data_IF_076085844993
#
_entry.id   IF_076085844993
#
_cell.length_a   1.000
_cell.length_b   1.000
_cell.length_c   1.000
_cell.angle_alpha   90.00
_cell.angle_beta   90.00
_cell.angle_gamma   90.00
#
_symmetry.space_group_name_H-M   'P 1'
#
loop_
_entity.id
_entity.type
_entity.pdbx_description
1 polymer ?
#
# COMPACT_ATOMS: atom_id res chain seq x y z
N UNK A 1 14.32 -9.37 -10.53
CA UNK A 1 14.02 -8.25 -8.84
C UNK A 1 13.93 -6.92 -8.93
N UNK A 2 13.25 -6.22 -7.76
CA UNK A 2 13.70 -4.69 -8.22
C UNK A 2 14.87 -4.13 -8.12
N UNK A 3 15.00 -2.75 -8.49
CA UNK A 3 16.25 -2.32 -7.97
C UNK A 3 15.73 -1.21 -6.86
N UNK A 4 14.36 -1.05 -6.40
CA UNK A 4 14.39 -0.28 -5.40
C UNK A 4 14.47 -0.54 -3.87
N UNK A 5 14.50 0.44 -3.36
CA UNK A 5 14.91 0.40 -1.62
C UNK A 5 13.60 -0.92 -1.22
N UNK A 6 14.41 -1.55 -0.63
CA UNK A 6 13.24 -2.89 0.32
C UNK A 6 13.07 -2.36 1.63
N UNK A 7 12.25 -1.36 1.96
CA UNK A 7 11.54 -0.85 2.90
C UNK A 7 10.29 -1.51 3.80
N UNK A 8 9.93 -2.27 2.85
CA UNK A 8 8.30 -2.68 3.38
C UNK A 8 8.33 -4.21 3.87
N UNK A 9 7.99 -4.30 5.51
CA UNK A 9 7.40 -5.51 4.93
C UNK A 9 5.80 -5.91 5.63
N UNK A 10 5.61 -7.19 5.47
CA UNK A 10 3.95 -7.26 6.16
C UNK A 10 4.34 -8.55 7.18
N UNK A 11 3.65 -7.83 8.38
CA UNK A 11 3.44 -8.97 9.98
C UNK A 11 2.37 -10.47 9.65
N UNK A 12 1.44 -10.12 8.73
CA UNK A 12 0.53 -11.27 8.21
C UNK A 12 1.32 -12.55 7.78
N UNK A 13 2.03 -11.73 6.54
CA UNK A 13 2.61 -12.93 5.11
C UNK A 13 3.29 -14.05 6.44
N UNK A 14 3.87 -15.42 5.93
CA UNK A 14 4.56 -16.15 5.96
C UNK A 14 5.84 -15.23 5.54
N UNK A 15 6.69 -15.16 6.70
CA UNK A 15 8.42 -15.21 6.59
C UNK A 15 8.81 -13.96 6.55
N UNK A 16 7.28 -12.89 6.13
CA UNK A 16 7.80 -11.70 6.31
C UNK A 16 8.81 -11.22 5.54
N UNK A 17 9.01 -10.78 4.23
CA UNK A 17 10.49 -10.45 3.13
C UNK A 17 10.36 -9.23 3.53
N UNK A 18 11.31 -8.35 3.34
CA UNK A 18 11.45 -7.34 2.93
C UNK A 18 11.47 -7.02 1.31
N UNK A 19 10.32 -6.09 1.39
CA UNK A 19 9.49 -5.44 -0.04
C UNK A 19 9.82 -4.39 -0.62
N UNK A 20 10.07 -3.38 -2.10
CA UNK A 20 10.03 -2.22 -2.07
C UNK A 20 8.71 -1.65 -2.44
N UNK A 21 8.14 -1.06 -2.20
CA UNK A 21 6.49 -0.04 -1.90
C UNK A 21 5.92 -1.03 -3.71
N UNK A 22 6.65 -1.08 -4.60
CA UNK A 22 5.39 -1.88 -5.90
C UNK A 22 5.54 -3.24 -5.51
N UNK A 23 6.66 -3.88 -4.96
CA UNK A 23 6.13 -5.19 -4.97
C UNK A 23 5.51 -5.78 -3.57
N UNK A 24 5.35 -5.05 -2.60
CA UNK A 24 4.32 -5.24 -1.50
C UNK A 24 3.20 -4.39 -2.24
N UNK A 25 2.98 -3.41 -2.84
CA UNK A 25 1.59 -3.00 -3.43
C UNK A 25 0.73 -4.85 -4.42
N UNK A 26 1.94 -4.63 -5.18
CA UNK A 26 1.67 -6.17 -6.49
C UNK A 26 1.45 -7.67 -4.84
N UNK A 27 1.87 -7.66 -4.78
CA UNK A 27 2.04 -8.67 -3.23
C UNK A 27 0.69 -8.79 -2.63
N UNK A 28 0.24 -7.42 -1.96
CA UNK A 28 -0.84 -7.50 -1.11
C UNK A 28 -1.76 -7.13 -1.93
N UNK A 29 -1.85 -6.91 -3.21
CA UNK A 29 -3.29 -6.15 -4.15
C UNK A 29 -4.65 -6.91 -3.55
N UNK A 30 -4.59 -8.47 -3.54
CA UNK A 30 -5.69 -9.35 -3.24
C UNK A 30 -5.87 -9.64 -1.41
N UNK A 31 -5.34 -8.70 -0.87
CA UNK A 31 -5.38 -9.29 1.11
C UNK A 31 -5.12 -7.70 1.43
N UNK A 32 -6.15 -7.12 1.46
CA UNK A 32 -6.31 -6.02 1.47
C UNK A 32 -6.13 -5.37 3.31
N UNK A 33 -6.49 -6.64 4.02
CA UNK A 33 -6.30 -6.53 5.84
C UNK A 33 -5.25 -6.55 6.11
N UNK A 34 -4.21 -7.13 5.44
CA UNK A 34 -3.06 -7.78 6.16
C UNK A 34 -2.64 -6.42 6.45
N UNK A 35 -1.37 -6.57 7.28
CA UNK A 35 -1.33 -5.44 7.95
C UNK A 35 0.83 -5.25 7.58
N UNK A 36 1.09 -3.77 7.34
CA UNK A 36 2.54 -3.56 6.96
C UNK A 36 3.52 -2.57 7.82
N UNK A 37 4.54 -2.66 7.89
CA UNK A 37 5.78 -2.01 8.55
C UNK A 37 6.72 -1.18 7.42
N UNK A 38 7.04 -0.09 7.91
CA UNK A 38 7.68 0.28 6.82
C UNK A 38 9.09 1.03 8.10
N UNK A 39 10.36 0.13 7.48
CA UNK A 39 11.86 0.98 7.72
C UNK A 39 12.03 2.13 8.08
N UNK A 40 12.52 2.95 8.50
CA UNK A 40 12.52 4.46 8.86
C UNK A 40 14.16 4.99 9.27
N UNK A 41 15.06 3.26 9.45
CA UNK A 41 16.02 3.88 9.23
C UNK A 41 16.81 3.02 11.41
N UNK A 42 16.05 3.00 12.02
CA UNK A 42 16.09 2.71 13.31
C UNK A 42 15.00 1.70 13.69
N UNK A 43 13.94 1.69 13.00
CA UNK A 43 12.89 0.20 13.25
C UNK A 43 12.14 0.64 12.32
N UNK A 44 10.97 -0.34 12.44
CA UNK A 44 10.11 -0.75 12.05
C UNK A 44 8.42 0.06 12.42
N UNK A 45 7.93 0.96 11.85
CA UNK A 45 6.67 2.02 12.14
C UNK A 45 5.92 1.30 11.54
N UNK A 46 4.46 0.44 11.87
CA UNK A 46 3.59 0.21 11.35
C UNK A 46 2.92 1.32 10.22
N UNK A 47 2.23 0.85 9.24
CA UNK A 47 1.80 1.65 8.41
C UNK A 47 0.55 0.69 7.44
N UNK A 48 -0.38 1.54 6.98
CA UNK A 48 -1.53 1.21 6.25
C UNK A 48 -0.55 0.27 4.71
N UNK A 49 -1.47 -0.27 3.62
CA UNK A 49 -1.18 -0.77 2.81
C UNK A 49 -1.44 0.57 1.82
N UNK A 50 -2.25 1.60 2.32
CA UNK A 50 -2.65 2.83 1.26
C UNK A 50 -1.62 3.59 0.99
N UNK A 51 -0.50 3.09 2.18
CA UNK A 51 0.90 4.12 2.16
C UNK A 51 1.58 3.84 1.05
N UNK A 52 1.62 2.50 -0.01
CA UNK A 52 2.32 1.76 -1.16
C UNK A 52 0.99 1.94 -1.89
N UNK A 53 0.07 2.37 -1.92
CA UNK A 53 -0.69 2.88 -3.06
C UNK A 53 -2.17 1.25 -3.53
N UNK A 54 -2.16 1.18 -2.15
CA UNK A 54 -3.44 -0.15 -2.54
C UNK A 54 -4.42 0.50 -1.80
N UNK A 55 -5.74 0.55 -2.55
CA UNK A 55 -6.90 1.01 -2.41
C UNK A 55 -8.07 0.27 -2.40
N UNK A 56 -8.84 0.00 -2.05
CA UNK A 56 -10.32 -0.81 -1.93
C UNK A 56 -11.29 -0.27 -2.70
N UNK A 57 -11.64 -0.87 -4.16
CA UNK A 57 -12.80 0.04 -4.84
C UNK A 57 -14.30 -0.65 -4.57
N UNK A 58 -15.15 -0.35 -4.02
CA UNK A 58 -16.61 -0.30 -3.45
C UNK A 58 -17.72 -1.12 -4.23
N UNK A 59 -16.95 -0.88 -5.27
CA UNK A 59 -18.40 -1.46 -7.00
C UNK A 59 -17.34 -2.02 -7.81
N UNK A 60 -18.00 -2.12 -8.91
CA UNK A 60 -17.44 -2.57 -10.42
C UNK A 60 -16.45 -3.75 -9.85
N UNK A 61 -16.61 -4.72 -9.71
CA UNK A 61 -15.93 -5.86 -9.05
C UNK A 61 -14.94 -5.84 -8.26
N UNK A 62 -14.68 -4.49 -7.93
CA UNK A 62 -13.19 -3.98 -7.32
C UNK A 62 -12.32 -3.06 -8.32
N UNK A 63 -12.80 -3.10 -9.30
CA UNK A 63 -11.99 -2.13 -10.72
C UNK A 63 -12.38 -0.87 -10.74
N UNK A 64 -11.75 0.29 -10.67
CA UNK A 64 -12.18 1.75 -10.77
C UNK A 64 -13.22 1.92 -11.53
N UNK A 65 -14.08 2.94 -11.06
CA UNK A 65 -15.38 3.06 -11.44
C UNK A 65 -14.90 4.08 -12.80
N UNK A 66 -15.54 3.60 -14.12
CA UNK A 66 -15.15 4.16 -15.24
C UNK A 66 -15.77 6.14 -14.97
N UNK A 67 -16.26 6.46 -14.29
CA UNK A 67 -16.41 7.96 -14.42
C UNK A 67 -15.47 8.64 -13.17
N UNK A 68 -14.50 7.87 -12.87
CA UNK A 68 -13.47 8.17 -11.99
C UNK A 68 -12.09 7.64 -12.66
N UNK A 69 -12.12 6.96 -13.66
CA UNK A 69 -10.56 6.95 -14.53
C UNK A 69 -9.64 7.92 -14.75
N UNK A 70 -10.28 8.77 -15.12
CA UNK A 70 -9.80 9.67 -15.35
C UNK A 70 -9.06 10.81 -14.22
N UNK A 71 -9.34 10.78 -13.31
CA UNK A 71 -9.32 11.27 -11.97
C UNK A 71 -8.49 10.40 -11.09
N UNK A 72 -8.11 9.18 -11.47
CA UNK A 72 -6.78 8.69 -10.56
C UNK A 72 -5.51 8.37 -12.07
N UNK A 73 -5.75 8.77 -13.08
CA UNK A 73 -4.91 8.14 -13.98
C UNK A 73 -3.82 9.51 -13.73
N UNK A 74 -5.00 11.06 -13.76
CA UNK A 74 -4.17 12.39 -13.47
C UNK A 74 -3.74 11.88 -12.06
N UNK A 75 -3.55 11.51 -10.91
CA UNK A 75 -3.14 10.96 -9.66
C UNK A 75 -3.71 11.86 -8.68
N UNK A 76 -5.04 12.23 -8.70
CA UNK A 76 -5.91 13.11 -7.93
C UNK A 76 -6.37 12.33 -6.53
N UNK A 77 -5.75 11.31 -6.25
CA UNK A 77 -6.29 10.51 -4.57
C UNK A 77 -4.85 10.01 -4.37
N UNK A 78 -3.40 10.36 -4.90
CA UNK A 78 -2.09 10.15 -4.67
C UNK A 78 -1.78 10.77 -3.36
N UNK A 79 -2.70 11.50 -2.35
CA UNK A 79 -2.22 11.50 -0.83
C UNK A 79 -1.66 10.00 -0.47
N UNK A 80 -0.69 9.57 0.67
CA UNK A 80 -1.01 8.70 1.34
C UNK A 80 -1.50 9.37 1.97
N UNK A 81 -2.00 8.08 2.84
CA UNK A 81 -3.46 8.34 4.27
C UNK A 81 -2.15 8.99 5.15
N UNK A 82 -2.59 10.28 5.44
CA UNK A 82 -1.73 10.36 6.65
C UNK A 82 -2.25 9.88 8.12
N UNK A 83 -1.55 8.88 8.81
CA UNK A 83 -2.15 8.58 10.19
C UNK A 83 -2.60 10.34 10.92
N UNK A 84 -3.70 10.67 11.22
CA UNK A 84 -4.23 11.98 12.10
C UNK A 84 -3.13 11.12 13.69
N UNK A 85 -2.53 12.35 14.25
CA UNK A 85 -1.33 11.92 14.90
C UNK A 85 -2.69 11.77 16.59
N UNK A 86 -3.86 11.37 16.39
CA UNK A 86 -4.84 11.22 17.29
C UNK A 86 -4.87 9.29 16.74
N UNK A 87 -4.48 8.67 18.02
CA UNK A 87 -4.35 7.25 18.45
C UNK A 87 -2.91 6.41 18.10
#
# INVERSE_FOLDING_TARGET
MCVDACLWRCTNCLRSPLLCASCCRITHRRLPYHRIEEWKGDCFEPRWLSSVGIEIHLGHQGDICPENLLFFLDGGFRQPFQPSSKF
#
